data_IF_639056044576
#
_entry.id   IF_639056044576
#
_cell.length_a   1.000
_cell.length_b   1.000
_cell.length_c   1.000
_cell.angle_alpha   90.00
_cell.angle_beta   90.00
_cell.angle_gamma   90.00
#
_symmetry.space_group_name_H-M   'P 1'
#
loop_
_entity.id
_entity.type
_entity.pdbx_description
1 polymer ?
#
# COMPACT_ATOMS: atom_id res chain seq x y z
N UNK A 1 16.60 5.81 -4.48
CA UNK A 1 16.53 5.71 -5.75
C UNK A 1 15.23 6.05 -5.98
N UNK A 2 14.57 6.97 -5.65
CA UNK A 2 13.69 8.08 -6.02
C UNK A 2 13.12 8.72 -7.41
N UNK A 3 12.56 8.76 -8.08
CA UNK A 3 12.06 9.25 -9.43
C UNK A 3 11.78 8.01 -10.54
N UNK A 4 10.23 8.03 -10.41
CA UNK A 4 10.36 8.08 -12.07
C UNK A 4 8.53 7.77 -11.98
N UNK A 5 7.78 7.81 -10.81
CA UNK A 5 6.78 8.40 -11.04
C UNK A 5 6.36 10.38 -11.17
N UNK A 6 6.93 10.68 -11.37
CA UNK A 6 7.02 11.96 -11.71
C UNK A 6 6.44 12.16 -13.34
N UNK A 7 6.72 11.37 -14.26
CA UNK A 7 6.76 11.41 -15.37
C UNK A 7 5.56 11.27 -16.01
N UNK A 8 4.60 9.90 -15.13
CA UNK A 8 3.15 9.80 -15.50
C UNK A 8 2.30 10.69 -14.20
N UNK A 9 2.50 11.63 -14.30
CA UNK A 9 1.27 12.53 -14.14
C UNK A 9 0.53 12.44 -15.22
N UNK A 10 -0.22 11.12 -15.11
CA UNK A 10 -1.28 11.51 -16.32
C UNK A 10 -2.13 11.72 -15.64
N UNK A 11 -2.55 13.05 -15.58
CA UNK A 11 -3.43 13.93 -15.51
C UNK A 11 -4.91 13.01 -15.51
N UNK A 12 -5.19 11.79 -15.24
CA UNK A 12 -6.64 11.50 -15.23
C UNK A 12 -7.90 11.96 -14.93
N UNK A 13 -8.27 13.31 -15.87
CA UNK A 13 -9.40 14.08 -15.71
C UNK A 13 -9.67 14.54 -13.82
N UNK A 14 -8.68 14.42 -13.05
CA UNK A 14 -8.96 15.01 -11.34
C UNK A 14 -7.84 14.54 -10.64
N UNK A 15 -7.63 15.20 -9.01
CA UNK A 15 -6.80 15.11 -8.40
C UNK A 15 -6.78 13.71 -8.07
N UNK A 16 -5.44 12.88 -8.68
CA UNK A 16 -4.50 11.74 -8.05
C UNK A 16 -4.13 12.17 -6.99
N UNK A 17 -3.73 13.06 -6.38
CA UNK A 17 -3.21 13.41 -4.72
C UNK A 17 -3.99 12.62 -3.67
N UNK A 18 -5.55 12.05 -3.57
CA UNK A 18 -6.21 11.08 -3.18
C UNK A 18 -5.65 9.96 -2.89
N UNK A 19 -5.47 9.43 -3.91
CA UNK A 19 -5.38 7.56 -3.94
C UNK A 19 -3.67 7.72 -3.44
N UNK A 20 -2.53 8.94 -4.09
CA UNK A 20 -1.24 8.33 -3.61
C UNK A 20 -1.10 8.76 -1.69
N UNK A 21 -1.95 9.67 -1.23
CA UNK A 21 -2.26 10.11 0.09
C UNK A 21 -2.81 9.15 0.76
N UNK A 22 -3.62 8.18 0.24
CA UNK A 22 -4.03 7.20 0.86
C UNK A 22 -3.01 5.68 0.86
N UNK A 23 -2.46 5.70 -0.14
CA UNK A 23 -1.27 4.44 -0.72
C UNK A 23 -0.44 5.19 0.66
N UNK A 24 0.12 5.85 0.50
CA UNK A 24 1.03 6.17 1.21
C UNK A 24 1.16 6.19 2.72
N UNK A 25 -0.04 6.50 3.31
CA UNK A 25 -0.88 6.54 4.57
C UNK A 25 -0.69 5.02 4.92
N UNK A 26 -1.67 4.36 4.28
CA UNK A 26 -1.29 3.01 4.56
C UNK A 26 -0.02 1.95 4.65
N UNK A 27 0.95 2.66 3.56
CA UNK A 27 1.95 1.80 3.80
C UNK A 27 2.98 2.62 4.91
N UNK A 28 3.12 3.67 5.44
CA UNK A 28 3.43 4.36 6.65
C UNK A 28 3.14 3.46 8.02
N UNK A 29 1.68 3.25 7.82
CA UNK A 29 1.09 2.42 8.90
C UNK A 29 1.88 0.86 9.36
N UNK A 30 1.72 0.00 7.89
CA UNK A 30 2.41 -1.05 7.79
C UNK A 30 3.93 -0.93 8.01
N UNK A 31 4.32 -0.43 7.59
CA UNK A 31 5.72 0.20 8.53
C UNK A 31 5.65 -0.23 9.81
N UNK A 32 4.97 0.94 10.67
CA UNK A 32 5.29 0.80 11.68
C UNK A 32 4.85 -0.04 12.60
N UNK A 33 3.83 -1.02 11.42
CA UNK A 33 3.12 -2.18 12.38
C UNK A 33 4.19 -2.94 12.25
N UNK A 34 5.33 -3.19 11.43
CA UNK A 34 6.39 -4.23 10.89
C UNK A 34 7.05 -4.04 11.84
N UNK A 35 7.80 -2.76 12.69
CA UNK A 35 8.62 -2.47 13.59
C UNK A 35 8.33 -2.44 14.77
N UNK A 36 7.00 -2.65 15.06
CA UNK A 36 6.44 -3.30 16.38
C UNK A 36 6.40 -4.78 16.63
N UNK A 37 6.20 -5.28 15.17
CA UNK A 37 5.98 -7.26 15.51
C UNK A 37 7.71 -7.35 15.80
N UNK A 38 8.35 -6.36 15.08
CA UNK A 38 10.10 -7.20 15.30
C UNK A 38 10.38 -6.71 16.56
N UNK A 39 10.08 -5.42 17.53
CA UNK A 39 10.25 -5.30 18.89
C UNK A 39 9.66 -6.47 19.67
N UNK A 40 8.54 -6.66 19.88
CA UNK A 40 7.46 -7.59 20.17
C UNK A 40 8.18 -8.75 20.09
N UNK A 41 9.03 -9.46 19.11
CA UNK A 41 9.78 -10.80 18.68
C UNK A 41 10.72 -10.58 19.57
N UNK A 42 11.51 -9.48 19.45
CA UNK A 42 12.80 -9.72 20.32
C UNK A 42 12.75 -9.43 21.82
N UNK A 43 11.99 -9.16 22.10
CA UNK A 43 10.79 -8.87 23.97
C UNK A 43 10.83 -10.34 23.66
N UNK A 44 10.01 -11.04 23.47
CA UNK A 44 9.59 -12.87 23.56
C UNK A 44 11.05 -13.42 23.44
N UNK A 45 11.88 -13.77 22.89
CA UNK A 45 12.96 -14.08 22.78
C UNK A 45 14.03 -14.31 23.57
N UNK A 46 13.47 -12.90 25.06
CA UNK A 46 14.20 -12.72 25.97
C UNK A 46 13.38 -13.23 27.22
N UNK A 47 12.01 -13.19 26.98
CA UNK A 47 11.10 -14.32 27.61
C UNK A 47 9.82 -14.43 26.70
N UNK A 48 10.12 -15.95 26.24
CA UNK A 48 8.81 -16.56 25.69
C UNK A 48 7.43 -16.76 26.31
N UNK A 49 7.72 -16.89 27.77
CA UNK A 49 6.29 -17.24 28.34
C UNK A 49 5.49 -16.10 28.63
N UNK A 50 6.22 -14.87 27.79
CA UNK A 50 5.22 -13.93 28.26
C UNK A 50 3.74 -13.58 27.33
N UNK A 51 2.96 -13.84 28.28
CA UNK A 51 1.49 -13.85 27.68
C UNK A 51 1.12 -12.35 27.24
N UNK A 52 1.31 -11.41 27.77
CA UNK A 52 1.55 -9.95 27.28
C UNK A 52 1.76 -9.39 26.29
N UNK A 53 3.02 -10.06 26.02
CA UNK A 53 3.99 -9.99 25.01
C UNK A 53 2.85 -10.38 23.14
N UNK A 54 2.69 -11.62 23.48
CA UNK A 54 1.65 -12.63 22.78
C UNK A 54 0.36 -12.03 22.38
N UNK A 55 -0.12 -11.81 22.93
CA UNK A 55 -1.47 -11.13 23.18
C UNK A 55 -1.00 -9.88 21.75
N UNK A 56 -0.05 -8.69 22.55
CA UNK A 56 0.25 -7.74 21.44
C UNK A 56 1.02 -8.08 20.08
N UNK A 57 1.08 -9.29 20.11
CA UNK A 57 1.84 -9.74 18.82
C UNK A 57 0.60 -9.78 17.71
N UNK A 58 -0.71 -10.81 18.52
CA UNK A 58 -1.34 -11.10 18.04
C UNK A 58 -2.25 -9.79 17.73
N UNK A 59 -2.66 -9.15 18.70
CA UNK A 59 -3.21 -7.30 17.84
C UNK A 59 -2.63 -6.56 16.78
N UNK A 60 -0.86 -7.19 16.88
CA UNK A 60 0.07 -5.91 16.12
C UNK A 60 -0.35 -7.03 14.66
N UNK A 61 -0.89 -8.28 14.51
CA UNK A 61 -0.79 -9.02 13.30
C UNK A 61 -2.19 -8.54 13.18
N UNK A 62 -3.03 -8.63 13.20
CA UNK A 62 -4.33 -8.13 13.12
C UNK A 62 -4.75 -6.81 12.73
N UNK A 63 -3.91 -5.97 13.15
CA UNK A 63 -3.86 -4.42 12.00
C UNK A 63 -2.96 -4.46 11.25
N UNK A 64 -1.85 -5.78 11.19
CA UNK A 64 -1.06 -5.43 10.14
C UNK A 64 -1.96 -5.99 8.81
N UNK A 65 -3.04 -7.54 8.67
CA UNK A 65 -3.88 -7.87 7.97
C UNK A 65 -4.72 -6.60 7.72
N UNK A 66 -5.52 -5.73 8.37
CA UNK A 66 -6.33 -4.70 8.00
C UNK A 66 -5.78 -3.62 7.74
N UNK A 67 -4.77 -3.35 7.18
CA UNK A 67 -3.62 -2.56 6.79
C UNK A 67 -3.78 -2.97 5.34
N UNK A 68 -3.43 -3.89 5.26
CA UNK A 68 -2.67 -5.23 4.17
C UNK A 68 -4.50 -4.58 3.26
N UNK A 69 -5.34 -5.35 4.01
CA UNK A 69 -6.59 -5.06 3.63
C UNK A 69 -6.98 -3.87 2.36
N UNK A 70 -6.79 -2.65 3.54
CA UNK A 70 -7.18 -1.66 3.09
C UNK A 70 -5.73 -1.00 2.02
N UNK A 71 -4.54 -1.90 2.19
CA UNK A 71 -3.60 -1.36 1.02
C UNK A 71 -4.55 -1.94 -0.66
N UNK A 72 -4.91 -3.51 0.13
CA UNK A 72 -5.85 -4.09 -1.78
C UNK A 72 -6.62 -3.30 -2.03
N UNK A 73 -7.66 -2.80 -1.11
CA UNK A 73 -8.62 -1.90 -1.78
C UNK A 73 -8.45 -0.70 -2.26
N UNK A 74 -7.39 -0.23 -1.98
CA UNK A 74 -6.68 0.95 -2.68
C UNK A 74 -6.36 1.11 -3.80
N UNK A 75 -5.28 -0.04 -3.86
CA UNK A 75 -4.71 -0.87 -5.22
C UNK A 75 -5.86 -0.96 -6.42
N UNK A 76 -6.91 -1.62 -6.11
CA UNK A 76 -8.05 -2.20 -7.03
C UNK A 76 -8.64 -0.73 -7.44
N UNK A 77 -8.97 -0.18 -6.42
CA UNK A 77 -9.85 1.14 -6.89
C UNK A 77 -8.92 1.81 -7.73
N UNK A 78 -7.45 2.17 -7.87
CA UNK A 78 -6.72 2.64 -9.15
C UNK A 78 -6.52 2.09 -9.99
N UNK A 79 -6.54 0.71 -9.79
CA UNK A 79 -6.69 -0.10 -11.18
C UNK A 79 -8.25 0.31 -12.24
N UNK A 80 -9.00 0.52 -11.26
CA UNK A 80 -10.69 0.84 -11.79
C UNK A 80 -10.16 2.19 -12.20
N UNK A 81 -9.79 2.87 -11.15
CA UNK A 81 -10.13 4.35 -11.89
C UNK A 81 -9.00 4.65 -13.43
N UNK A 82 -8.36 3.80 -13.22
CA UNK A 82 -6.97 3.82 -14.39
C UNK A 82 -7.76 3.25 -15.98
N UNK A 83 -8.61 1.52 -15.86
CA UNK A 83 -9.09 1.56 -16.77
C UNK A 83 -10.25 2.59 -16.91
N UNK A 84 -10.93 2.70 -16.25
CA UNK A 84 -12.02 3.95 -16.55
C UNK A 84 -11.43 5.05 -17.44
N UNK A 85 -10.47 5.69 -17.19
CA UNK A 85 -9.72 6.94 -18.01
C UNK A 85 -9.28 6.55 -19.08
N UNK A 86 -8.82 4.88 -19.40
CA UNK A 86 -8.47 4.82 -20.58
C UNK A 86 -9.61 4.56 -21.56
N UNK A 87 -10.64 3.80 -21.14
CA UNK A 87 -12.04 3.78 -22.08
C UNK A 87 -12.67 5.10 -21.83
N UNK A 88 -13.05 6.06 -20.86
CA UNK A 88 -13.37 7.22 -21.69
C UNK A 88 -12.31 8.29 -22.86
N UNK A 89 -11.36 7.90 -23.11
CA UNK A 89 -10.13 8.36 -23.53
C UNK A 89 -9.26 9.37 -23.56
N UNK A 90 -9.52 9.71 -22.10
CA UNK A 90 -8.63 10.29 -20.99
C UNK A 90 -6.92 9.73 -20.97
N UNK A 91 -6.75 8.38 -21.34
CA UNK A 91 -6.03 7.67 -21.37
C UNK A 91 -5.34 6.93 -22.93
N UNK A 92 -3.97 7.51 -22.97
CA UNK A 92 -3.24 6.75 -24.13
C UNK A 92 -2.96 5.30 -24.11
N UNK A 93 -2.98 4.37 -24.77
CA UNK A 93 -2.66 2.87 -24.53
C UNK A 93 -1.29 2.76 -24.47
N UNK A 94 -0.50 3.67 -24.30
CA UNK A 94 0.99 3.52 -23.94
C UNK A 94 1.20 3.86 -22.38
N UNK A 95 0.33 4.52 -21.94
CA UNK A 95 -0.19 5.19 -20.93
C UNK A 95 -0.84 4.51 -19.73
N UNK A 96 -1.58 3.93 -20.23
CA UNK A 96 -2.45 2.03 -20.08
C UNK A 96 -1.53 1.29 -19.88
N UNK A 97 -0.70 0.75 -20.73
CA UNK A 97 0.31 -0.12 -20.74
C UNK A 97 1.48 -0.30 -19.97
N UNK A 98 1.74 1.39 -19.45
CA UNK A 98 2.84 1.26 -18.77
C UNK A 98 2.15 1.26 -17.05
N UNK A 99 1.10 1.34 -17.28
CA UNK A 99 1.03 1.14 -15.75
C UNK A 99 0.28 -0.17 -15.57
N UNK A 100 0.31 -1.14 -16.48
CA UNK A 100 -0.18 -2.21 -16.52
C UNK A 100 1.46 -3.20 -16.01
N UNK A 101 2.21 -2.29 -17.03
CA UNK A 101 3.64 -3.39 -17.08
C UNK A 101 4.38 -2.90 -15.13
N UNK A 102 4.57 -1.74 -14.65
CA UNK A 102 4.45 -1.24 -13.49
C UNK A 102 3.96 -1.76 -12.06
N UNK A 103 2.91 -2.32 -12.24
CA UNK A 103 1.49 -2.85 -11.39
C UNK A 103 1.93 -4.42 -11.58
N UNK A 104 2.56 -5.13 -12.42
CA UNK A 104 3.11 -6.33 -11.97
C UNK A 104 4.88 -6.31 -11.49
N UNK A 105 5.21 -5.18 -10.68
CA UNK A 105 7.17 -5.06 -10.71
C UNK A 105 7.16 -4.98 -8.85
N UNK A 106 5.55 -4.74 -8.29
CA UNK A 106 5.66 -4.65 -7.23
C UNK A 106 5.32 -5.61 -6.04
#
# INVERSE_FOLDING_TARGET
MASRIKGITVKIGGDTSGLEKSLNAVNNSIKKTQSQLRDVNNLLKLDQSNTILLARKQELLQAAIGDTEKKLEALEQAQEDVTKAFERGDLGKDQYMAFLQYGAAE
#
